data_IF_466405964855
#
_entry.id   IF_466405964855
#
_cell.length_a   1.000
_cell.length_b   1.000
_cell.length_c   1.000
_cell.angle_alpha   90.00
_cell.angle_beta   90.00
_cell.angle_gamma   90.00
#
_symmetry.space_group_name_H-M   'P 1'
#
loop_
_entity.id
_entity.type
_entity.pdbx_description
1 polymer ?
#
# COMPACT_ATOMS: atom_id res chain seq x y z
N UNK A 1 10.67 2.39 -9.07
CA UNK A 1 9.32 1.71 -10.11
C UNK A 1 8.75 3.13 -9.58
N UNK A 2 7.22 2.86 -10.17
CA UNK A 2 6.03 4.14 -10.00
C UNK A 2 5.51 3.70 -8.57
N UNK A 3 5.27 4.35 -7.45
CA UNK A 3 4.84 4.20 -6.19
C UNK A 3 3.46 5.28 -6.17
N UNK A 4 2.61 4.53 -5.82
CA UNK A 4 1.32 5.47 -5.41
C UNK A 4 1.07 5.46 -3.95
N UNK A 5 1.13 6.51 -3.62
CA UNK A 5 0.88 6.76 -1.96
C UNK A 5 -0.22 7.83 -1.60
N UNK A 6 -0.82 7.46 -0.18
CA UNK A 6 -2.02 8.00 0.27
C UNK A 6 -1.75 8.21 2.14
N UNK A 7 -2.49 8.78 2.38
CA UNK A 7 -2.98 8.96 3.89
C UNK A 7 -3.99 10.38 4.04
N UNK A 8 -4.63 9.59 5.51
CA UNK A 8 -4.82 10.39 6.09
C UNK A 8 -4.24 11.35 7.04
N UNK A 9 -4.65 12.38 7.78
CA UNK A 9 -4.15 13.31 8.56
C UNK A 9 -3.36 12.50 9.74
N UNK A 10 -4.07 10.97 10.38
CA UNK A 10 -3.09 10.11 10.85
C UNK A 10 -1.68 9.67 10.51
N UNK A 11 -1.63 9.22 9.28
CA UNK A 11 -0.48 8.69 8.12
C UNK A 11 0.14 9.99 7.73
N UNK A 12 0.50 11.25 7.76
CA UNK A 12 0.59 12.55 7.21
C UNK A 12 1.87 12.54 7.39
N UNK A 13 2.61 12.45 8.37
CA UNK A 13 3.94 13.04 8.79
C UNK A 13 5.02 11.39 8.15
N UNK A 14 4.26 10.58 8.37
CA UNK A 14 5.15 9.22 7.66
C UNK A 14 4.96 9.08 6.10
N UNK A 15 3.90 9.43 5.75
CA UNK A 15 3.45 9.42 4.44
C UNK A 15 5.22 10.32 3.84
N UNK A 16 5.52 11.75 4.20
CA UNK A 16 6.45 12.47 3.79
C UNK A 16 7.30 12.07 4.29
N UNK A 17 8.22 11.44 5.05
CA UNK A 17 9.20 10.34 5.09
C UNK A 17 9.44 9.81 4.52
N UNK A 18 7.95 8.89 3.80
CA UNK A 18 7.97 7.41 3.12
C UNK A 18 8.67 8.03 1.46
N UNK A 19 7.70 9.32 0.96
CA UNK A 19 8.10 9.87 -0.34
C UNK A 19 9.74 10.38 -0.24
N UNK A 20 10.23 11.04 0.93
CA UNK A 20 11.35 11.03 0.79
C UNK A 20 12.35 9.77 0.46
N UNK A 21 12.53 9.19 1.18
CA UNK A 21 13.29 8.02 0.93
C UNK A 21 13.32 6.87 -0.01
N UNK A 22 11.95 6.83 -0.63
CA UNK A 22 11.00 6.40 -2.02
C UNK A 22 11.66 7.17 -2.73
N UNK A 23 11.68 8.43 -2.90
CA UNK A 23 12.57 9.08 -3.84
C UNK A 23 14.22 9.03 -4.37
N UNK A 24 14.72 9.17 -2.97
CA UNK A 24 15.98 8.92 -2.61
C UNK A 24 16.38 7.31 -2.94
N UNK A 25 15.43 6.89 -2.85
CA UNK A 25 15.74 5.48 -3.14
C UNK A 25 15.90 5.41 -4.92
N UNK A 26 15.31 6.30 -6.10
CA UNK A 26 15.28 5.95 -7.23
C UNK A 26 13.88 5.94 -7.56
N UNK A 27 12.72 5.46 -6.93
CA UNK A 27 11.66 5.52 -7.10
C UNK A 27 10.66 6.83 -7.73
N UNK A 28 9.52 6.58 -8.68
CA UNK A 28 8.63 7.74 -9.00
C UNK A 28 7.34 7.80 -7.89
N UNK A 29 7.25 8.45 -7.11
CA UNK A 29 6.05 8.68 -5.99
C UNK A 29 5.28 9.52 -6.54
N UNK A 30 4.30 8.97 -6.51
CA UNK A 30 2.99 9.67 -7.16
C UNK A 30 1.84 10.15 -5.71
N UNK A 31 1.79 11.00 -4.80
CA UNK A 31 0.99 11.19 -3.89
C UNK A 31 -0.31 11.36 -4.41
N UNK A 32 -1.61 10.72 -3.79
CA UNK A 32 -2.86 10.86 -4.07
C UNK A 32 -3.62 11.47 -2.62
N UNK A 33 -2.49 12.25 -1.80
CA UNK A 33 -3.19 12.81 -0.55
C UNK A 33 -3.08 12.37 0.60
N UNK A 34 -3.61 13.10 2.17
CA UNK A 34 -3.82 14.85 1.70
C UNK A 34 -2.49 15.89 1.13
N UNK A 35 -3.36 16.95 0.53
CA UNK A 35 -2.09 18.07 0.48
C UNK A 35 -1.68 18.53 1.67
N UNK A 36 -2.36 18.82 2.75
CA UNK A 36 -2.43 19.23 4.01
C UNK A 36 -2.92 18.54 5.16
N UNK A 37 -2.04 18.84 6.46
CA UNK A 37 -2.63 18.19 7.56
C UNK A 37 -4.11 19.06 7.71
N UNK A 38 -4.72 18.14 8.08
CA UNK A 38 -6.39 18.64 8.44
C UNK A 38 -7.29 16.98 9.37
N UNK A 39 -7.26 17.51 10.45
CA UNK A 39 -7.23 16.53 11.68
C UNK A 39 -8.62 16.09 11.46
N UNK A 40 -9.27 16.13 11.11
CA UNK A 40 -10.70 15.66 10.57
C UNK A 40 -10.97 15.10 9.19
N UNK A 41 -9.71 14.88 8.61
CA UNK A 41 -10.02 14.37 7.42
C UNK A 41 -10.40 12.94 7.09
N UNK A 42 -10.84 12.41 6.24
CA UNK A 42 -11.19 10.95 5.71
C UNK A 42 -10.54 10.37 5.14
N UNK A 43 -9.76 9.19 5.58
CA UNK A 43 -9.07 8.17 4.71
C UNK A 43 -9.79 7.49 3.54
N UNK A 44 -11.01 7.39 3.11
CA UNK A 44 -11.23 6.58 2.25
C UNK A 44 -11.10 7.18 1.11
N UNK A 45 -10.97 8.60 0.51
CA UNK A 45 -10.87 8.98 -0.66
C UNK A 45 -10.12 8.65 -1.01
N UNK A 46 -8.68 8.71 -0.22
CA UNK A 46 -7.40 9.17 -0.94
C UNK A 46 -6.34 7.40 -1.01
N UNK A 47 -7.69 7.04 -0.15
CA UNK A 47 -7.32 5.34 -0.68
C UNK A 47 -7.87 4.57 -1.84
N UNK A 48 -8.87 4.95 -2.41
CA UNK A 48 -9.75 4.61 -3.08
C UNK A 48 -8.64 5.41 -4.74
N UNK A 49 -7.88 6.58 -4.22
CA UNK A 49 -7.48 7.51 -5.68
C UNK A 49 -6.13 6.63 -6.18
N UNK A 50 -5.67 6.03 -4.29
CA UNK A 50 -4.13 5.21 -4.96
C UNK A 50 -4.35 4.46 -5.44
N UNK A 51 -5.60 3.27 -4.90
CA UNK A 51 -6.05 2.15 -5.46
C UNK A 51 -6.24 2.04 -6.83
N UNK A 52 -7.08 3.31 -7.82
CA UNK A 52 -7.58 3.28 -8.84
C UNK A 52 -6.07 3.17 -9.62
N UNK A 53 -5.46 4.44 -9.15
CA UNK A 53 -4.51 4.21 -10.50
C UNK A 53 -3.76 3.42 -10.06
N UNK A 54 -2.93 2.58 -8.76
CA UNK A 54 -2.37 1.31 -9.21
C UNK A 54 -2.64 0.11 -10.19
N UNK A 55 -4.39 0.42 -10.09
CA UNK A 55 -5.08 -0.79 -10.86
C UNK A 55 -4.92 -0.04 -12.54
N UNK A 56 -4.43 1.40 -12.99
CA UNK A 56 -4.49 1.61 -13.98
C UNK A 56 -3.10 1.89 -14.28
N UNK A 57 -2.13 1.67 -13.68
CA UNK A 57 -0.78 1.69 -13.90
C UNK A 57 0.02 0.64 -13.15
N UNK A 58 -0.05 -0.60 -14.93
CA UNK A 58 0.67 -1.42 -14.91
C UNK A 58 2.02 -2.02 -14.25
N UNK A 59 2.11 -2.83 -13.26
CA UNK A 59 3.79 -2.73 -12.76
C UNK A 59 4.20 -1.48 -11.59
N UNK A 60 2.98 -0.86 -11.16
CA UNK A 60 3.54 -0.14 -10.11
C UNK A 60 2.67 -0.46 -8.76
N UNK A 61 2.89 0.11 -7.70
CA UNK A 61 2.69 -0.79 -6.57
C UNK A 61 1.99 0.79 -5.57
N UNK A 62 0.91 0.16 -4.40
CA UNK A 62 0.08 1.74 -3.43
C UNK A 62 1.14 1.23 -2.17
N UNK A 63 1.08 2.48 -1.92
CA UNK A 63 1.09 2.69 -0.05
C UNK A 63 -0.12 3.35 0.07
N UNK A 64 -1.14 3.04 1.49
CA UNK A 64 -2.11 3.55 2.05
C UNK A 64 -1.53 3.20 3.56
N UNK A 65 -1.63 5.03 3.85
CA UNK A 65 -1.43 4.80 5.64
C UNK A 65 -2.46 6.05 6.24
N UNK A 66 -2.45 5.41 7.55
CA UNK A 66 -3.69 6.11 8.69
C UNK A 66 -3.03 5.70 10.11
N UNK A 67 -3.47 5.73 11.52
CA UNK A 67 -3.38 5.70 12.67
C UNK A 67 -3.20 4.26 12.41
N UNK A 68 -3.60 3.10 11.73
CA UNK A 68 -3.41 1.73 12.44
C UNK A 68 -3.11 1.06 10.91
N UNK A 69 -3.34 1.25 9.80
CA UNK A 69 -3.55 0.91 8.59
C UNK A 69 -4.71 -0.17 8.10
N UNK A 70 -5.39 -0.06 8.98
CA UNK A 70 -6.60 -1.20 8.80
C UNK A 70 -7.95 -0.62 8.20
N UNK A 71 -8.39 0.49 8.46
CA UNK A 71 -9.20 1.14 7.74
C UNK A 71 -8.57 1.54 5.92
N UNK A 72 -7.69 2.16 6.14
CA UNK A 72 -6.96 2.51 4.82
C UNK A 72 -6.57 1.26 3.78
N UNK A 73 -6.31 -0.40 4.29
CA UNK A 73 -7.01 -0.96 3.91
C UNK A 73 -7.58 -1.55 3.11
N UNK A 74 -8.86 -1.65 4.32
CA UNK A 74 -9.45 -2.22 3.73
C UNK A 74 -10.97 -1.20 2.79
N UNK A 75 -10.24 -0.01 2.71
CA UNK A 75 -11.29 1.00 1.51
C UNK A 75 -10.20 0.40 0.27
N UNK A 76 -9.03 0.41 0.61
CA UNK A 76 -8.37 -0.21 -0.56
C UNK A 76 -8.80 -1.21 -1.65
N UNK A 77 -8.98 -2.43 -0.72
CA UNK A 77 -9.46 -3.55 -1.22
C UNK A 77 -10.64 -3.33 -1.99
N UNK A 78 -11.55 -1.98 -1.57
CA UNK A 78 -13.23 -2.04 -2.37
C UNK A 78 -12.52 -1.78 -3.79
N UNK A 79 -11.35 -1.19 -4.64
CA UNK A 79 -10.85 -1.08 -5.73
C UNK A 79 -10.83 -2.34 -5.94
N UNK A 80 -11.89 -2.24 -7.11
CA UNK A 80 -11.37 -3.65 -8.42
C UNK A 80 -10.17 -3.96 -9.15
N UNK A 81 -9.75 -5.34 -8.72
CA UNK A 81 -8.29 -5.35 -9.04
C UNK A 81 -7.10 -5.03 -7.89
N UNK A 82 -7.31 -4.57 -6.36
CA UNK A 82 -6.51 -4.03 -5.65
C UNK A 82 -6.40 -5.74 -4.73
N UNK A 83 -5.55 -5.94 -4.34
CA UNK A 83 -5.10 -6.75 -3.48
C UNK A 83 -4.28 -6.04 -2.26
N UNK A 84 -4.70 -5.42 -0.97
CA UNK A 84 -4.01 -4.59 0.02
C UNK A 84 -4.09 -5.23 1.11
N UNK A 85 -2.73 -5.78 1.34
CA UNK A 85 -2.33 -6.25 2.77
C UNK A 85 -1.69 -5.19 3.84
N UNK A 86 -2.42 -5.80 4.95
CA UNK A 86 -1.67 -4.79 5.86
C UNK A 86 -0.29 -4.91 6.45
N UNK A 87 0.57 -4.67 6.43
CA UNK A 87 1.95 -5.00 7.02
C UNK A 87 2.33 -4.26 8.66
N UNK A 88 3.00 -5.41 8.95
CA UNK A 88 3.44 -4.62 10.09
C UNK A 88 4.65 -4.85 10.86
N UNK A 89 5.45 -6.03 10.39
CA UNK A 89 6.89 -6.46 10.33
C UNK A 89 7.23 -6.29 8.86
N UNK A 90 8.83 -6.49 8.81
CA UNK A 90 9.49 -7.02 7.18
C UNK A 90 8.58 -7.98 6.98
N UNK A 91 8.25 -9.14 7.48
CA UNK A 91 8.09 -10.55 7.21
C UNK A 91 6.73 -10.66 6.53
N UNK A 92 5.64 -10.00 7.05
CA UNK A 92 4.57 -9.77 6.80
C UNK A 92 4.30 -8.90 5.48
N UNK A 93 5.00 -7.96 5.03
CA UNK A 93 5.36 -7.39 3.97
C UNK A 93 6.01 -7.84 2.62
N UNK A 94 6.94 -8.81 3.41
CA UNK A 94 7.62 -9.76 1.91
C UNK A 94 6.83 -10.67 1.72
N UNK A 95 6.08 -11.29 2.52
CA UNK A 95 4.90 -12.42 2.59
C UNK A 95 3.96 -12.49 1.62
N UNK A 96 3.43 -10.90 1.71
CA UNK A 96 2.10 -10.21 1.02
C UNK A 96 2.38 -10.03 -0.29
N UNK A 97 3.42 -9.46 -0.81
CA UNK A 97 4.46 -9.76 -2.09
C UNK A 97 4.78 -11.13 -2.91
N UNK A 98 4.98 -11.95 -1.89
CA UNK A 98 5.51 -13.35 -2.57
C UNK A 98 4.34 -14.20 -2.56
N UNK A 99 3.30 -14.25 -1.41
CA UNK A 99 2.12 -15.07 -1.73
C UNK A 99 0.98 -14.74 -1.82
N UNK A 100 0.50 -13.16 -2.06
CA UNK A 100 -0.79 -12.51 -2.20
C UNK A 100 -0.64 -11.31 -3.65
N UNK A 101 0.66 -11.71 -4.10
CA UNK A 101 1.04 -10.64 -5.07
C UNK A 101 0.43 -9.17 -4.80
N UNK A 102 0.33 -8.72 -3.47
CA UNK A 102 -0.23 -7.62 -3.16
C UNK A 102 0.24 -6.83 -3.75
N UNK A 103 -0.49 -5.65 -4.70
CA UNK A 103 -0.07 -4.87 -5.37
C UNK A 103 -0.21 -3.07 -4.73
N UNK A 104 -0.95 -3.19 -3.67
CA UNK A 104 -1.23 -2.62 -2.36
C UNK A 104 -0.22 -2.70 -0.76
N UNK A 105 0.04 -1.70 0.27
CA UNK A 105 0.36 -2.16 1.34
C UNK A 105 0.23 -0.95 2.27
N UNK A 106 -1.20 -1.26 3.51
CA UNK A 106 -1.03 -0.41 4.62
C UNK A 106 -0.69 -0.72 5.51
N UNK A 107 -0.31 0.65 6.50
CA UNK A 107 0.63 0.97 7.04
C UNK A 107 0.09 1.40 8.00
N UNK A 108 0.22 1.07 9.50
CA UNK A 108 -0.17 1.87 10.42
C UNK A 108 0.66 3.05 11.17
N UNK A 109 0.51 4.10 11.08
CA UNK A 109 1.42 5.18 11.28
C UNK A 109 1.52 5.55 12.71
N UNK A 110 0.80 5.18 13.64
CA UNK A 110 0.60 4.86 15.24
C UNK A 110 1.20 3.49 15.70
N UNK A 111 1.63 2.85 14.85
CA UNK A 111 2.27 1.36 15.18
C UNK A 111 3.60 1.45 15.74
N UNK A 112 4.49 2.37 14.66
CA UNK A 112 5.99 2.11 14.60
C UNK A 112 6.18 3.59 14.54
N UNK A 113 7.46 3.19 14.72
CA UNK A 113 8.76 4.47 14.68
C UNK A 113 8.68 4.59 13.22
N UNK A 114 9.01 5.61 12.25
CA UNK A 114 9.31 6.38 11.32
C UNK A 114 10.57 5.30 11.00
N UNK A 115 11.37 4.98 11.50
CA UNK A 115 12.53 4.03 10.95
C UNK A 115 12.45 2.47 10.74
N UNK A 116 11.49 2.22 11.51
CA UNK A 116 10.93 0.77 11.17
C UNK A 116 10.06 1.05 10.34
N UNK A 117 8.70 2.02 10.14
CA UNK A 117 7.84 2.17 9.25
C UNK A 117 8.61 1.67 8.18
N UNK A 118 9.40 2.67 7.55
CA UNK A 118 10.36 2.72 6.07
C UNK A 118 11.46 1.14 6.09
N UNK A 119 11.97 0.36 7.08
CA UNK A 119 12.15 -1.07 6.84
C UNK A 119 10.70 -1.58 6.09
N UNK A 120 10.33 -1.39 6.80
CA UNK A 120 8.75 -2.25 6.18
C UNK A 120 8.53 -2.16 4.81
N UNK A 121 8.06 -1.20 4.75
CA UNK A 121 7.74 -0.34 3.18
C UNK A 121 9.09 -1.11 2.27
N UNK A 122 10.66 -0.21 2.69
CA UNK A 122 11.26 -1.33 1.66
C UNK A 122 11.48 -2.71 1.83
N UNK A 123 10.56 -3.24 2.56
CA UNK A 123 10.99 -4.86 2.18
C UNK A 123 9.76 -5.21 1.25
N UNK A 124 8.26 -4.03 1.77
CA UNK A 124 7.12 -4.57 0.17
C UNK A 124 7.66 -3.82 -0.77
N UNK A 125 8.65 -2.82 -0.69
CA UNK A 125 8.42 -2.65 -2.42
C UNK A 125 9.85 -3.20 -2.96
N UNK A 126 10.67 -3.98 -2.27
CA UNK A 126 11.90 -4.64 -2.55
C UNK A 126 11.64 -5.91 -3.28
N UNK A 127 10.45 -6.34 -2.82
CA UNK A 127 10.06 -8.19 -2.86
C UNK A 127 9.57 -8.61 -4.35
N UNK A 128 9.51 -9.39 -4.73
CA UNK A 128 9.14 -9.79 -6.05
C UNK A 128 7.86 -11.22 -5.57
N UNK A 129 7.02 -10.87 -6.04
CA UNK A 129 6.15 -12.11 -6.82
C UNK A 129 6.72 -13.19 -6.14
N UNK A 130 6.41 -14.28 -6.10
CA UNK A 130 7.06 -15.85 -5.77
C UNK A 130 6.85 -16.45 -7.24
N UNK A 131 5.70 -16.19 -7.78
CA UNK A 131 5.21 -16.75 -9.04
C UNK A 131 4.94 -18.37 -8.95
N UNK A 132 4.44 -18.67 -7.80
CA UNK A 132 4.42 -20.27 -7.34
C UNK A 132 2.71 -20.55 -7.85
N UNK A 133 2.83 -21.35 -8.74
CA UNK A 133 1.38 -21.90 -8.86
C UNK A 133 0.15 -22.10 -8.13
N UNK A 134 0.58 -22.57 -6.74
CA UNK A 134 -0.15 -22.29 -5.51
C UNK A 134 -0.94 -21.17 -5.49
N UNK A 135 0.07 -19.88 -5.74
CA UNK A 135 -0.63 -18.61 -5.05
C UNK A 135 -0.83 -18.27 -6.26
N UNK A 136 -0.60 -18.36 -7.61
CA UNK A 136 -1.60 -17.91 -8.69
C UNK A 136 -3.05 -18.44 -8.02
N UNK A 137 -3.56 -19.61 -8.41
CA UNK A 137 -4.27 -20.12 -8.59
C UNK A 137 -5.31 -19.64 -7.24
N UNK A 138 -4.55 -19.30 -6.32
CA UNK A 138 -5.69 -18.49 -4.99
C UNK A 138 -6.02 -17.28 -5.88
N UNK A 139 -5.05 -16.67 -5.94
CA UNK A 139 -5.30 -14.92 -6.57
C UNK A 139 -6.65 -15.00 -7.98
N UNK A 140 -6.13 -16.43 -8.47
CA UNK A 140 -7.34 -16.26 -9.65
C UNK A 140 -8.90 -16.80 -8.90
N UNK A 141 -8.72 -17.37 -7.38
CA UNK A 141 -10.25 -17.71 -7.40
C UNK A 141 -10.59 -16.11 -6.84
N UNK A 142 -10.23 -15.20 -6.14
CA UNK A 142 -10.15 -14.46 -5.86
C UNK A 142 -10.61 -13.41 -6.37
N UNK A 143 -9.97 -12.99 -7.91
CA UNK A 143 -10.20 -12.20 -8.63
C UNK A 143 -11.52 -12.59 -9.55
N UNK A 144 -11.97 -13.93 -9.54
CA UNK A 144 -13.16 -14.64 -10.15
C UNK A 144 -14.60 -14.11 -8.89
N UNK A 145 -14.04 -14.23 -7.88
CA UNK A 145 -15.12 -13.92 -6.97
C UNK A 145 -15.50 -12.18 -7.07
N UNK A 146 -14.38 -11.43 -7.10
CA UNK A 146 -14.62 -10.00 -7.32
C UNK A 146 -15.34 -9.67 -8.60
N UNK A 147 -15.54 -10.24 -9.74
CA UNK A 147 -16.04 -9.92 -11.48
C UNK A 147 -17.75 -11.05 -11.14
N UNK A 148 -17.78 -11.77 -10.22
CA UNK A 148 -18.92 -12.61 -10.26
C UNK A 148 -20.40 -11.54 -9.98
#
# INVERSE_FOLDING_TARGET
MRIHIAADHAGFELREALITHLTDAGHEVIDHGNDRYDAEDDYPSFCFAAGEAVVADEGSLGIVIGGSGNGEQIAANKVPGIRCALAWNEETAQLSRQHNNANCVGIGARQHTVAAAIQIVAAFVGTAFSNADRHQRRIDQVSAYETA
#
